data_IF_880454278701
#
_entry.id   IF_880454278701
#
_cell.length_a   1.000
_cell.length_b   1.000
_cell.length_c   1.000
_cell.angle_alpha   90.00
_cell.angle_beta   90.00
_cell.angle_gamma   90.00
#
_symmetry.space_group_name_H-M   'P 1'
#
loop_
_entity.id
_entity.type
_entity.pdbx_description
1 polymer ?
#
# COMPACT_ATOMS: atom_id res chain seq x y z
N UNK A 1 4.45 -16.28 16.13
CA UNK A 1 3.02 -17.26 15.59
C UNK A 1 3.09 -17.05 14.21
N UNK A 2 2.69 -18.19 13.56
CA UNK A 2 2.34 -18.01 11.89
C UNK A 2 0.12 -17.91 12.62
N UNK A 3 -0.22 -17.56 11.72
CA UNK A 3 -1.52 -17.11 11.96
C UNK A 3 -2.22 -18.64 11.59
N UNK A 4 -1.43 -19.43 10.69
CA UNK A 4 -2.30 -20.99 11.26
C UNK A 4 -2.29 -21.54 12.53
N UNK A 5 -0.98 -21.08 13.19
CA UNK A 5 -0.37 -21.38 14.11
C UNK A 5 -1.85 -20.88 15.04
N UNK A 6 -1.57 -19.46 15.16
CA UNK A 6 -2.32 -18.63 16.20
C UNK A 6 -4.29 -19.58 16.44
N UNK A 7 -5.05 -19.44 15.03
CA UNK A 7 -6.08 -20.05 14.54
C UNK A 7 -6.11 -21.36 15.13
N UNK A 8 -5.20 -22.29 15.11
CA UNK A 8 -5.47 -23.37 14.98
C UNK A 8 -5.26 -24.62 14.52
N UNK A 9 -5.43 -24.10 12.92
CA UNK A 9 -4.83 -25.11 11.81
C UNK A 9 -3.66 -25.70 11.44
N UNK A 10 -2.53 -25.32 12.79
CA UNK A 10 -0.99 -25.64 12.74
C UNK A 10 -0.80 -25.95 14.40
N UNK A 11 0.43 -26.47 14.95
CA UNK A 11 0.55 -26.72 15.40
C UNK A 11 2.27 -26.07 15.78
N UNK A 12 2.74 -25.44 14.78
CA UNK A 12 4.23 -24.75 14.99
C UNK A 12 4.91 -23.74 16.17
N UNK A 13 6.01 -23.64 16.90
CA UNK A 13 6.20 -23.14 17.94
C UNK A 13 6.07 -21.46 17.95
N UNK A 14 5.75 -20.56 18.45
CA UNK A 14 5.44 -19.29 19.37
C UNK A 14 6.74 -18.78 19.58
N UNK A 15 7.63 -17.44 18.93
CA UNK A 15 8.13 -16.59 19.68
C UNK A 15 7.75 -15.97 20.53
N UNK A 16 8.62 -16.17 21.65
CA UNK A 16 8.21 -14.69 22.98
C UNK A 16 9.24 -14.22 22.54
N UNK A 17 9.49 -12.68 22.48
CA UNK A 17 10.68 -11.87 22.42
C UNK A 17 11.72 -11.93 23.70
N UNK A 18 12.50 -12.10 23.71
CA UNK A 18 13.61 -12.68 25.38
C UNK A 18 13.51 -13.84 25.43
N UNK A 19 12.89 -14.76 25.30
CA UNK A 19 12.44 -15.76 26.19
C UNK A 19 13.04 -17.00 25.02
N UNK A 20 12.16 -17.12 23.59
CA UNK A 20 12.55 -17.82 22.96
C UNK A 20 11.43 -18.69 22.03
N UNK A 21 11.35 -20.26 21.67
CA UNK A 21 10.29 -20.88 21.21
C UNK A 21 9.49 -21.54 22.16
N UNK A 22 7.85 -20.96 22.42
CA UNK A 22 7.42 -21.80 23.05
C UNK A 22 6.05 -22.66 22.25
N UNK A 23 5.64 -23.44 22.87
CA UNK A 23 4.95 -24.50 22.65
C UNK A 23 3.20 -23.70 21.97
N UNK A 24 2.86 -23.96 20.36
CA UNK A 24 1.64 -23.34 19.99
C UNK A 24 0.55 -23.30 21.25
N UNK A 25 0.04 -24.39 21.69
CA UNK A 25 -1.00 -24.19 22.85
C UNK A 25 -0.64 -23.59 23.72
N UNK A 26 0.61 -23.44 24.27
CA UNK A 26 0.79 -22.49 25.53
C UNK A 26 0.56 -20.70 24.97
N UNK A 27 1.03 -20.96 23.83
CA UNK A 27 1.04 -19.36 23.02
C UNK A 27 -0.72 -18.69 23.16
N UNK A 28 -1.21 -19.47 22.50
CA UNK A 28 -2.63 -19.57 22.07
C UNK A 28 -3.23 -19.33 23.51
N UNK A 29 -3.33 -19.95 24.26
CA UNK A 29 -3.72 -19.99 25.85
C UNK A 29 -3.11 -18.45 26.55
N UNK A 30 -2.50 -18.06 26.23
CA UNK A 30 -1.58 -16.84 26.99
C UNK A 30 -2.14 -15.70 25.89
N UNK A 31 -3.00 -15.73 24.46
CA UNK A 31 -3.31 -14.71 24.02
C UNK A 31 -4.76 -14.65 24.46
N UNK A 32 -5.10 -16.06 24.48
CA UNK A 32 -6.78 -16.43 24.90
C UNK A 32 -7.19 -15.56 26.53
N UNK A 33 -6.19 -15.70 27.34
CA UNK A 33 -6.49 -15.12 28.97
C UNK A 33 -6.31 -13.44 28.74
N UNK A 34 -5.23 -13.22 28.00
CA UNK A 34 -4.74 -11.42 27.51
C UNK A 34 -6.27 -10.99 26.94
N UNK A 35 -7.23 -11.89 26.34
CA UNK A 35 -8.28 -11.33 25.27
C UNK A 35 -9.55 -11.12 26.36
N UNK A 36 -9.55 -12.34 27.06
CA UNK A 36 -10.81 -12.38 28.57
C UNK A 36 -10.23 -11.27 29.64
N UNK A 37 -9.50 -11.24 29.81
CA UNK A 37 -9.00 -10.52 30.91
C UNK A 37 -9.38 -8.51 30.56
N UNK A 38 -10.43 -7.88 31.60
CA UNK A 38 -10.82 -6.52 30.76
C UNK A 38 -9.31 -5.37 31.47
N UNK A 39 -8.42 -5.90 32.33
CA UNK A 39 -7.37 -5.36 32.89
C UNK A 39 -6.19 -5.27 31.63
N UNK A 40 -6.38 -6.49 30.40
CA UNK A 40 -5.47 -6.63 29.73
C UNK A 40 -5.40 -6.04 28.28
N UNK A 41 -4.54 -5.79 27.46
CA UNK A 41 -4.31 -5.21 25.73
C UNK A 41 -3.91 -6.07 25.45
N UNK A 42 -4.54 -6.61 24.64
CA UNK A 42 -4.12 -8.00 23.27
C UNK A 42 -4.10 -6.68 21.92
N UNK A 43 -3.01 -6.63 21.19
CA UNK A 43 -3.01 -6.28 19.63
C UNK A 43 -2.17 -7.11 19.14
N UNK A 44 -2.74 -7.14 17.85
CA UNK A 44 -2.18 -7.97 16.72
C UNK A 44 -1.97 -7.58 15.43
N UNK A 45 -0.30 -7.54 14.77
CA UNK A 45 -0.25 -6.67 14.21
C UNK A 45 0.29 -7.97 12.95
N UNK A 46 0.40 -7.75 11.72
CA UNK A 46 0.74 -8.83 10.51
C UNK A 46 2.01 -8.86 10.30
N UNK A 47 2.76 -9.62 10.17
CA UNK A 47 4.05 -8.95 9.40
C UNK A 47 4.33 -10.12 8.70
N UNK A 48 4.52 -10.22 7.13
CA UNK A 48 4.81 -11.13 6.43
C UNK A 48 5.97 -11.59 6.28
N UNK A 49 6.15 -12.88 5.94
CA UNK A 49 7.23 -13.58 5.42
C UNK A 49 7.26 -14.42 4.16
N UNK A 50 8.68 -14.18 3.60
CA UNK A 50 8.88 -15.00 1.91
C UNK A 50 8.34 -16.51 2.48
N UNK A 51 7.70 -16.84 0.93
CA UNK A 51 6.74 -18.02 1.57
C UNK A 51 7.44 -19.47 1.66
N UNK A 52 9.35 -19.06 0.53
CA UNK A 52 10.19 -20.21 0.77
C UNK A 52 11.27 -20.45 2.18
N UNK A 53 11.35 -18.85 2.42
CA UNK A 53 12.81 -19.04 3.20
C UNK A 53 12.23 -18.35 4.64
N UNK A 54 10.97 -18.05 5.13
CA UNK A 54 10.45 -17.70 5.97
C UNK A 54 11.21 -16.03 6.54
N UNK A 55 11.89 -15.39 5.34
CA UNK A 55 12.10 -14.24 6.15
C UNK A 55 11.03 -13.82 5.82
N UNK A 56 11.55 -12.09 6.63
CA UNK A 56 10.01 -11.27 6.76
C UNK A 56 10.69 -10.27 6.12
N UNK A 57 9.67 -10.03 4.91
CA UNK A 57 9.82 -8.61 4.01
C UNK A 57 8.70 -7.85 4.47
N UNK A 58 7.90 -7.72 5.13
CA UNK A 58 7.06 -6.26 5.35
C UNK A 58 6.48 -6.94 6.78
N UNK A 59 5.94 -5.86 7.30
CA UNK A 59 4.87 -5.55 8.51
C UNK A 59 3.87 -4.61 8.12
N UNK A 60 2.73 -4.94 8.65
CA UNK A 60 1.19 -3.70 8.71
C UNK A 60 1.60 -2.48 8.97
N UNK A 61 1.38 -1.65 8.59
CA UNK A 61 1.75 -0.54 9.18
C UNK A 61 0.08 0.09 9.93
N UNK A 62 0.72 1.06 11.20
CA UNK A 62 -0.71 1.52 12.04
C UNK A 62 -0.31 3.00 11.91
N UNK A 63 0.91 3.74 11.15
CA UNK A 63 0.86 5.42 11.39
C UNK A 63 -0.29 5.47 10.47
N UNK A 64 -0.96 6.66 10.72
CA UNK A 64 -1.97 7.38 10.21
C UNK A 64 -0.55 8.43 8.84
N UNK A 65 0.21 8.90 9.89
CA UNK A 65 1.51 10.10 8.89
C UNK A 65 1.79 8.85 7.77
N UNK A 66 2.18 9.14 6.50
CA UNK A 66 2.95 8.73 5.46
C UNK A 66 4.34 8.94 6.19
N UNK A 67 4.87 8.32 6.40
CA UNK A 67 6.29 8.62 6.47
C UNK A 67 7.22 9.22 5.80
N UNK A 68 8.53 9.80 5.88
CA UNK A 68 9.21 10.75 4.98
C UNK A 68 9.42 9.86 3.90
N UNK A 69 10.03 8.73 3.72
CA UNK A 69 10.05 7.99 2.43
C UNK A 69 9.09 7.93 1.57
N UNK A 70 7.81 7.48 2.34
CA UNK A 70 6.72 7.16 1.56
C UNK A 70 6.03 8.17 1.03
N UNK A 71 6.14 9.47 2.09
CA UNK A 71 5.28 10.78 1.40
C UNK A 71 6.53 11.30 0.16
N UNK A 72 7.73 10.96 -0.17
CA UNK A 72 8.24 11.68 -0.98
C UNK A 72 8.15 10.78 -2.15
N UNK A 73 8.08 9.39 -1.96
CA UNK A 73 7.49 8.28 -3.06
C UNK A 73 6.63 9.01 -3.90
N UNK A 74 5.13 9.24 -2.66
CA UNK A 74 3.96 9.84 -3.39
C UNK A 74 4.15 11.17 -4.08
N UNK A 75 4.89 12.30 -3.34
CA UNK A 75 5.52 12.99 -4.21
C UNK A 75 5.66 13.09 -6.27
N UNK A 76 6.85 11.92 -6.08
CA UNK A 76 7.42 11.65 -7.31
C UNK A 76 6.51 11.07 -8.40
N UNK A 77 5.34 10.14 -7.60
CA UNK A 77 4.73 9.60 -8.40
C UNK A 77 3.71 10.75 -9.13
N UNK A 78 3.23 11.27 -8.05
CA UNK A 78 1.94 12.23 -8.58
C UNK A 78 2.20 13.69 -9.08
N UNK A 79 3.61 14.24 -8.56
CA UNK A 79 3.91 15.23 -9.27
C UNK A 79 2.98 16.64 -9.27
N UNK A 80 1.98 16.22 -9.32
CA UNK A 80 0.55 17.72 -9.11
C UNK A 80 -0.11 17.41 -8.26
N UNK A 81 -1.49 17.86 -7.90
CA UNK A 81 -2.68 17.45 -7.33
C UNK A 81 -3.18 16.07 -7.93
N UNK A 82 -3.34 14.99 -7.67
CA UNK A 82 -4.20 13.63 -8.09
C UNK A 82 -5.90 14.14 -8.58
N UNK A 83 -6.12 15.19 -7.81
CA UNK A 83 -7.83 15.34 -8.47
C UNK A 83 -8.38 15.93 -9.39
N UNK A 84 -9.07 15.16 -9.87
CA UNK A 84 -9.19 15.42 -11.68
C UNK A 84 -9.25 16.94 -12.24
N UNK A 85 -8.07 17.34 -13.15
CA UNK A 85 -8.23 18.90 -13.68
C UNK A 85 -7.36 19.69 -12.76
N UNK A 86 -6.88 19.37 -11.67
CA UNK A 86 -6.33 20.36 -10.90
C UNK A 86 -5.09 19.84 -10.87
N UNK A 87 -4.05 21.51 -11.30
CA UNK A 87 -2.61 21.09 -11.52
C UNK A 87 -1.63 21.80 -10.16
N UNK A 88 -2.49 21.90 -9.63
CA UNK A 88 -1.72 22.35 -8.51
C UNK A 88 -0.34 21.94 -7.65
N UNK A 89 0.15 22.22 -6.98
CA UNK A 89 1.10 21.21 -6.22
C UNK A 89 0.80 20.82 -5.45
N UNK A 90 1.36 19.43 -5.07
CA UNK A 90 1.43 19.04 -3.75
C UNK A 90 1.71 20.05 -2.70
N UNK A 91 0.38 19.65 -2.24
CA UNK A 91 0.97 20.40 -0.18
C UNK A 91 0.38 18.88 0.74
N UNK A 92 -0.91 17.91 0.55
CA UNK A 92 -0.93 17.14 1.07
C UNK A 92 -0.42 15.99 0.75
N UNK A 93 -0.54 15.02 1.63
CA UNK A 93 -0.52 13.11 0.76
C UNK A 93 -1.26 12.64 2.20
N UNK A 94 -2.48 12.13 1.14
CA UNK A 94 -3.67 11.85 2.17
C UNK A 94 -4.04 10.32 1.42
N UNK A 95 -5.00 9.93 2.85
CA UNK A 95 -5.41 8.25 2.04
C UNK A 95 -6.23 8.70 1.07
N UNK A 96 -6.71 7.47 0.02
CA UNK A 96 -8.25 7.79 -1.16
C UNK A 96 -8.88 7.04 -0.13
N UNK A 97 -8.75 5.74 0.34
CA UNK A 97 -9.62 5.62 1.47
C UNK A 97 -9.15 6.20 2.30
N UNK A 98 -9.88 7.15 3.51
CA UNK A 98 -9.53 7.17 4.40
C UNK A 98 -8.92 6.54 5.85
N UNK A 99 -8.14 7.39 6.38
CA UNK A 99 -7.37 6.50 7.51
C UNK A 99 -8.40 5.69 8.41
N UNK A 100 -9.06 6.90 9.01
CA UNK A 100 -10.23 6.79 9.59
C UNK A 100 -11.52 5.58 9.66
N UNK A 101 -11.47 5.17 8.18
CA UNK A 101 -11.96 4.06 7.66
C UNK A 101 -11.39 3.11 7.83
N UNK A 102 -10.71 2.94 7.52
CA UNK A 102 -9.77 1.49 7.73
C UNK A 102 -8.72 1.64 6.81
N UNK A 103 -8.68 2.82 5.71
CA UNK A 103 -7.61 2.62 5.02
C UNK A 103 -6.10 2.67 5.33
N UNK A 104 -5.20 2.05 4.69
CA UNK A 104 -4.11 1.23 4.81
C UNK A 104 -3.31 2.49 4.71
N UNK A 105 -2.04 2.86 5.52
CA UNK A 105 -1.41 3.97 5.04
C UNK A 105 -0.17 3.51 4.09
N UNK A 106 -0.55 3.39 2.59
CA UNK A 106 0.57 2.37 1.62
C UNK A 106 0.49 3.64 0.44
N UNK A 107 1.42 2.82 -0.29
CA UNK A 107 1.91 3.67 -1.91
C UNK A 107 0.37 3.73 -2.40
N UNK A 108 -0.30 2.47 -2.33
CA UNK A 108 -1.34 2.49 -3.40
C UNK A 108 -2.15 3.20 -2.81
N UNK A 109 -2.59 3.44 -1.77
CA UNK A 109 -4.14 4.18 -0.88
C UNK A 109 -3.38 5.94 -0.55
N UNK A 110 -2.52 5.92 -0.84
CA UNK A 110 -1.65 7.07 -1.03
C UNK A 110 -1.79 8.16 -2.00
N UNK A 111 -2.74 9.59 -2.19
CA UNK A 111 -2.05 10.70 -3.22
C UNK A 111 -1.61 11.83 -2.74
N UNK A 112 -0.91 12.22 -3.99
CA UNK A 112 -0.79 13.78 -4.00
C UNK A 112 -1.56 14.79 -3.99
N UNK A 113 -2.40 16.10 -3.12
CA UNK A 113 -3.50 16.74 -3.40
C UNK A 113 -2.64 18.56 -2.72
N UNK A 114 -3.28 18.94 -3.65
CA UNK A 114 -3.43 20.40 -2.95
C UNK A 114 -4.25 20.48 -1.40
N UNK A 115 -4.10 21.42 -1.01
CA UNK A 115 -4.96 21.56 0.64
C UNK A 115 -6.22 21.82 0.15
N UNK A 116 -6.90 22.53 -1.18
CA UNK A 116 -8.27 22.82 -1.19
C UNK A 116 -9.18 21.21 -1.87
N UNK A 117 -8.33 20.85 -2.42
CA UNK A 117 -8.96 19.54 -2.69
C UNK A 117 -9.05 18.88 -1.97
N UNK A 118 -8.17 18.62 -1.06
CA UNK A 118 -7.73 17.74 -0.04
C UNK A 118 -8.66 18.08 1.02
N UNK A 119 -9.42 19.12 1.82
CA UNK A 119 -10.52 19.58 2.45
C UNK A 119 -11.83 19.13 1.40
N UNK A 120 -11.58 19.63 0.15
CA UNK A 120 -13.35 19.24 -0.65
C UNK A 120 -13.78 17.78 -0.67
N UNK A 121 -12.90 17.06 -0.58
CA UNK A 121 -12.85 15.34 -0.74
C UNK A 121 -13.30 14.71 1.00
N UNK A 122 -13.19 15.69 2.04
CA UNK A 122 -13.55 15.24 2.93
C UNK A 122 -14.82 14.92 3.17
N UNK A 123 -15.74 15.81 2.20
CA UNK A 123 -17.27 16.27 2.70
C UNK A 123 -18.15 15.06 2.31
N UNK A 124 -19.04 14.60 2.90
CA UNK A 124 -20.09 14.05 2.72
C UNK A 124 -20.57 13.46 1.27
N UNK A 125 -20.29 12.16 0.91
CA UNK A 125 -21.14 11.70 -0.28
C UNK A 125 -19.35 11.45 -1.52
N UNK A 126 -18.29 11.96 -0.82
CA UNK A 126 -16.98 11.89 -1.78
C UNK A 126 -16.42 10.28 -1.45
N UNK A 127 -16.40 9.59 -2.53
CA UNK A 127 -15.65 8.75 -2.10
C UNK A 127 -14.29 8.64 -2.96
N UNK A 128 -12.95 8.10 -2.80
CA UNK A 128 -11.86 7.95 -3.68
C UNK A 128 -11.28 6.32 -3.52
N UNK A 129 -10.86 6.53 -4.41
CA UNK A 129 -10.79 4.56 -5.00
C UNK A 129 -9.55 4.25 -5.78
N UNK A 130 -8.61 3.63 -5.38
CA UNK A 130 -7.03 3.24 -6.17
C UNK A 130 -6.57 1.85 -6.68
N UNK A 131 -6.63 2.15 -8.21
CA UNK A 131 -6.07 0.69 -8.42
C UNK A 131 -4.74 0.63 -9.20
N UNK A 132 -3.92 -0.43 -9.95
CA UNK A 132 -3.18 -0.61 -10.82
C UNK A 132 -3.93 -1.04 -12.16
N UNK A 133 -3.62 0.09 -12.88
CA UNK A 133 -3.81 0.23 -14.39
C UNK A 133 -3.17 -0.23 -15.57
N UNK A 134 -2.44 -1.12 -15.91
CA UNK A 134 -1.48 -1.70 -16.47
C UNK A 134 0.15 -0.97 -16.36
N UNK A 135 0.12 -1.18 -14.95
CA UNK A 135 1.43 -0.53 -14.10
C UNK A 135 1.18 0.69 -14.19
N UNK A 136 0.16 1.66 -13.58
CA UNK A 136 -0.37 2.56 -13.58
C UNK A 136 -1.00 3.22 -12.45
N UNK A 137 -0.45 3.77 -10.96
CA UNK A 137 -1.38 3.96 -10.00
C UNK A 137 -2.76 4.69 -10.48
N UNK A 138 -3.54 4.46 -10.59
CA UNK A 138 -4.78 5.09 -10.78
C UNK A 138 -6.22 5.75 -9.63
N UNK A 139 -6.52 6.23 -9.46
CA UNK A 139 -7.37 6.87 -8.49
C UNK A 139 -8.64 7.02 -9.21
N UNK A 140 -9.80 6.72 -9.00
CA UNK A 140 -11.18 6.97 -9.16
C UNK A 140 -11.64 7.67 -8.05
N UNK A 141 -12.39 9.14 -8.68
CA UNK A 141 -13.20 9.88 -7.92
C UNK A 141 -14.59 10.00 -7.74
N UNK A 142 -15.49 9.43 -6.90
CA UNK A 142 -16.88 9.47 -7.09
C UNK A 142 -17.25 11.20 -6.28
N UNK A 143 -17.91 11.64 -7.13
CA UNK A 143 -18.52 13.25 -6.27
C UNK A 143 -19.72 12.76 -5.98
N UNK A 144 -19.82 13.69 -4.52
CA UNK A 144 -21.57 13.56 -4.10
C UNK A 144 -22.73 13.56 -5.15
N UNK A 145 -22.53 13.83 -6.49
CA UNK A 145 -23.33 13.88 -7.54
C UNK A 145 -23.10 12.29 -7.95
N UNK A 146 -22.65 11.35 -7.38
CA UNK A 146 -22.54 10.04 -8.51
C UNK A 146 -21.64 10.43 -9.44
N UNK A 147 -20.95 11.22 -10.12
CA UNK A 147 -20.05 11.70 -11.07
C UNK A 147 -18.72 11.44 -11.06
N UNK A 148 -18.23 10.21 -11.59
CA UNK A 148 -17.06 9.41 -11.60
C UNK A 148 -15.72 10.26 -12.22
N UNK A 149 -14.70 10.31 -12.01
CA UNK A 149 -13.56 10.90 -12.65
C UNK A 149 -12.48 9.84 -12.40
N UNK A 150 -11.50 9.70 -13.31
CA UNK A 150 -10.31 9.17 -13.30
C UNK A 150 -9.12 9.73 -13.38
N UNK A 151 -8.02 9.37 -12.14
CA UNK A 151 -6.57 9.92 -12.51
C UNK A 151 -5.65 9.43 -12.43
N UNK A 152 -4.63 9.14 -13.59
CA UNK A 152 -3.52 7.98 -13.69
C UNK A 152 -2.30 8.36 -13.29
N UNK A 153 -1.26 8.40 -12.43
CA UNK A 153 -0.23 8.99 -12.74
C UNK A 153 0.58 9.37 -13.64
N UNK A 154 1.05 10.39 -13.63
CA UNK A 154 2.05 10.84 -14.94
C UNK A 154 2.89 10.28 -14.94
N UNK A 155 3.57 9.64 -16.43
CA UNK A 155 4.77 8.96 -16.67
C UNK A 155 5.83 9.97 -15.83
N UNK A 156 6.91 9.66 -15.20
CA UNK A 156 7.72 10.16 -14.75
C UNK A 156 8.55 9.88 -15.80
N UNK A 157 9.23 9.12 -16.32
CA UNK A 157 10.33 8.81 -17.33
C UNK A 157 9.20 8.84 -19.00
N UNK A 158 9.53 9.17 -20.12
CA UNK A 158 8.86 8.84 -21.23
C UNK A 158 9.31 7.57 -21.36
N UNK A 159 8.29 7.03 -21.74
CA UNK A 159 8.82 5.20 -21.92
C UNK A 159 9.78 5.53 -23.35
N UNK A 160 10.46 4.41 -23.38
CA UNK A 160 11.54 4.27 -24.21
C UNK A 160 10.79 3.45 -25.45
N UNK A 161 9.80 3.90 -26.19
CA UNK A 161 8.87 3.52 -27.71
C UNK A 161 10.55 3.19 -28.37
N UNK A 162 10.74 1.96 -28.47
CA UNK A 162 11.15 1.01 -29.53
C UNK A 162 10.66 0.33 -30.43
N UNK A 163 9.92 0.81 -31.61
CA UNK A 163 9.67 0.52 -33.19
C UNK A 163 10.05 -1.09 -33.04
N UNK A 164 9.29 -1.80 -33.83
CA UNK A 164 9.09 -3.41 -34.37
C UNK A 164 10.41 -2.98 -35.25
N UNK A 165 10.38 -2.36 -36.00
CA UNK A 165 11.71 -2.24 -37.32
C UNK A 165 12.97 -1.48 -36.41
N UNK A 166 13.02 -0.56 -35.55
CA UNK A 166 14.18 -0.83 -34.95
C UNK A 166 14.89 -1.97 -33.94
N UNK A 167 13.96 -3.01 -33.20
CA UNK A 167 14.56 -4.10 -32.48
C UNK A 167 15.00 -5.02 -33.59
N UNK A 168 14.16 -4.90 -34.98
CA UNK A 168 14.60 -6.02 -35.87
C UNK A 168 15.65 -5.39 -36.43
N UNK A 169 16.29 -4.14 -36.71
CA UNK A 169 17.51 -3.37 -37.36
C UNK A 169 18.56 -3.67 -35.97
N UNK A 170 18.24 -3.83 -35.13
CA UNK A 170 19.19 -3.94 -33.80
C UNK A 170 19.71 -5.82 -33.80
N UNK A 171 18.77 -6.29 -34.05
CA UNK A 171 19.03 -8.03 -34.12
C UNK A 171 19.63 -8.09 -35.06
N UNK A 172 19.25 -7.87 -36.68
CA UNK A 172 20.02 -7.95 -37.93
C UNK A 172 21.83 -7.59 -37.44
N UNK A 173 21.85 -6.42 -37.35
CA UNK A 173 23.32 -5.38 -37.18
C UNK A 173 24.14 -6.60 -35.82
N UNK A 174 23.22 -6.94 -34.97
CA UNK A 174 23.90 -7.92 -34.03
C UNK A 174 24.31 -9.37 -34.27
N UNK A 175 23.56 -9.95 -35.45
CA UNK A 175 24.00 -11.08 -35.93
C UNK A 175 24.96 -10.90 -37.21
N UNK A 176 25.30 -9.40 -37.86
CA UNK A 176 26.29 -9.16 -38.66
C UNK A 176 27.48 -8.82 -38.11
N UNK A 177 27.82 -8.92 -36.94
CA UNK A 177 28.58 -7.91 -36.32
C UNK A 177 29.42 -9.58 -35.60
N UNK A 178 28.77 -10.57 -35.32
CA UNK A 178 28.76 -11.94 -34.83
C UNK A 178 29.91 -12.97 -36.17
#
# INVERSE_FOLDING_TARGET
MSDETLLGADSAPADVCGYGPIPAAVARAMVADTVADPRSRATLRRLYAHPKSGALVAMESRVRLFPRGLATFIELRDQRCRTPYCDAPIRHRDHARPWAEGGATTANNGLGSCERCNYAKQALGWEVTTSDENHTHTAEFTTPTGKRYRSGAPPRIPPITVSDVEVRIGIALARHAA
#
